data_IF_246904840814
#
_entry.id   IF_246904840814
#
_cell.length_a   1.000
_cell.length_b   1.000
_cell.length_c   1.000
_cell.angle_alpha   90.00
_cell.angle_beta   90.00
_cell.angle_gamma   90.00
#
_symmetry.space_group_name_H-M   'P 1'
#
loop_
_entity.id
_entity.type
_entity.pdbx_description
1 polymer ?
#
# COMPACT_ATOMS: atom_id res chain seq x y z
N UNK A 1 12.56 17.00 21.04
CA UNK A 1 12.37 16.51 19.59
C UNK A 1 11.01 17.13 18.90
N UNK A 2 11.15 17.73 18.28
CA UNK A 2 9.60 18.17 17.27
C UNK A 2 9.81 17.40 16.58
N UNK A 3 8.39 16.82 16.47
CA UNK A 3 7.88 16.05 15.35
C UNK A 3 7.06 16.95 13.97
N UNK A 4 7.37 16.97 12.97
CA UNK A 4 6.63 17.56 12.20
C UNK A 4 6.29 16.88 10.70
N UNK A 5 5.16 16.63 10.32
CA UNK A 5 4.58 16.33 9.29
C UNK A 5 4.26 17.75 8.44
N UNK A 6 4.99 17.53 7.24
CA UNK A 6 4.75 18.87 6.38
C UNK A 6 4.25 17.90 4.73
N UNK A 7 3.00 18.33 4.68
CA UNK A 7 2.27 18.45 3.21
C UNK A 7 2.33 19.60 2.07
N UNK A 8 3.30 19.20 1.34
CA UNK A 8 3.47 20.07 -0.04
C UNK A 8 3.14 19.36 -1.01
N UNK A 9 1.93 20.52 -1.31
CA UNK A 9 0.93 20.22 -2.59
C UNK A 9 1.31 20.51 -3.88
N UNK A 10 1.44 19.66 -5.08
CA UNK A 10 1.73 19.66 -6.16
C UNK A 10 0.59 19.75 -7.08
N UNK A 11 1.23 20.19 -8.30
CA UNK A 11 0.25 20.64 -9.28
C UNK A 11 -0.94 19.31 -9.57
N UNK A 12 -1.71 19.16 -10.03
CA UNK A 12 -2.47 17.93 -10.12
C UNK A 12 -2.45 17.09 -8.85
N UNK A 13 -2.84 17.76 -7.73
CA UNK A 13 -3.30 16.77 -6.85
C UNK A 13 -2.25 15.62 -5.96
N UNK A 14 -1.02 15.94 -6.87
CA UNK A 14 0.14 15.10 -5.96
C UNK A 14 0.49 16.13 -4.79
N UNK A 15 1.09 15.23 -3.91
CA UNK A 15 1.54 15.45 -2.53
C UNK A 15 2.42 14.86 -2.37
N UNK A 16 3.80 16.00 -1.49
CA UNK A 16 4.81 15.16 -0.53
C UNK A 16 4.42 15.37 0.70
N UNK A 17 4.47 14.09 1.62
CA UNK A 17 4.77 13.95 3.21
C UNK A 17 6.06 14.04 3.48
N UNK A 18 6.76 14.86 4.30
CA UNK A 18 7.78 14.77 5.26
C UNK A 18 7.59 14.79 6.30
N UNK A 19 8.03 13.92 6.60
CA UNK A 19 8.15 13.30 8.79
C UNK A 19 10.06 13.99 8.93
N UNK A 20 9.66 14.84 9.36
CA UNK A 20 11.14 15.78 10.02
C UNK A 20 11.52 15.72 11.59
N UNK A 21 12.03 15.01 11.56
CA UNK A 21 12.64 14.29 13.37
C UNK A 21 13.55 15.49 13.34
N UNK A 22 13.18 16.61 14.45
CA UNK A 22 14.60 17.33 14.70
C UNK A 22 14.56 17.10 16.49
N UNK A 23 15.82 17.23 16.77
CA UNK A 23 16.51 17.30 18.53
C UNK A 23 17.02 18.64 18.61
N UNK A 24 16.32 19.11 19.44
CA UNK A 24 17.74 20.22 19.92
C UNK A 24 18.18 20.30 20.99
N UNK A 25 19.27 20.82 20.87
CA UNK A 25 20.55 20.22 21.69
C UNK A 25 20.42 20.76 23.52
N UNK A 26 20.56 20.51 24.24
CA UNK A 26 20.28 20.63 25.63
C UNK A 26 21.45 21.66 26.29
N UNK A 27 22.51 21.26 25.43
CA UNK A 27 24.21 22.01 25.69
C UNK A 27 24.49 22.42 24.57
N UNK A 28 25.40 23.48 24.90
CA UNK A 28 26.48 24.01 23.78
C UNK A 28 27.73 22.82 23.61
N UNK A 29 27.86 22.60 22.49
CA UNK A 29 29.08 21.64 21.79
C UNK A 29 30.44 21.94 22.59
N UNK A 30 31.03 21.32 23.33
CA UNK A 30 32.39 21.00 23.75
C UNK A 30 33.35 21.32 22.13
N UNK A 31 34.25 22.06 22.35
CA UNK A 31 35.66 22.54 20.99
C UNK A 31 35.70 21.12 20.67
N UNK A 32 35.31 20.30 19.65
CA UNK A 32 35.53 19.23 18.87
C UNK A 32 37.44 18.48 18.83
N UNK A 33 38.21 17.33 18.88
CA UNK A 33 39.19 17.14 18.75
C UNK A 33 39.11 16.70 17.57
N UNK A 34 40.35 16.59 16.39
CA UNK A 34 40.12 16.42 15.08
C UNK A 34 40.28 14.83 14.66
N UNK A 35 39.07 13.92 15.00
CA UNK A 35 38.83 12.32 14.40
C UNK A 35 37.87 11.83 14.96
N UNK A 36 37.18 12.06 13.92
CA UNK A 36 35.71 11.36 14.17
C UNK A 36 34.68 11.55 13.17
N UNK A 37 34.60 11.07 12.08
CA UNK A 37 33.57 11.39 11.34
C UNK A 37 32.16 11.70 11.87
N UNK A 38 31.69 12.93 12.05
CA UNK A 38 30.17 13.47 12.42
C UNK A 38 29.32 13.08 11.27
N UNK A 39 28.84 11.76 11.03
CA UNK A 39 27.79 11.46 10.59
C UNK A 39 26.63 12.57 10.54
N UNK A 40 26.09 12.72 9.46
CA UNK A 40 24.95 14.11 9.45
C UNK A 40 23.62 13.81 9.45
N UNK A 41 22.66 14.07 10.18
CA UNK A 41 21.16 14.00 10.24
C UNK A 41 20.65 13.73 8.88
N UNK A 42 20.01 12.41 8.99
CA UNK A 42 19.49 11.88 7.53
C UNK A 42 17.61 12.56 7.67
N UNK A 43 17.40 13.38 6.85
CA UNK A 43 15.89 13.69 6.80
C UNK A 43 15.50 12.74 6.37
N UNK A 44 14.70 11.99 6.40
CA UNK A 44 14.26 11.06 5.70
C UNK A 44 12.57 11.41 4.71
N UNK A 45 12.94 11.75 3.58
CA UNK A 45 11.82 12.42 2.64
C UNK A 45 10.95 10.88 2.18
N UNK A 46 10.00 10.54 2.04
CA UNK A 46 9.07 9.73 1.10
C UNK A 46 8.36 10.25 0.31
N UNK A 47 8.58 10.36 -0.82
CA UNK A 47 7.63 10.06 -1.92
C UNK A 47 7.20 9.44 -2.48
N UNK A 48 5.96 9.71 -2.08
CA UNK A 48 4.86 8.89 -2.11
C UNK A 48 3.96 9.74 -3.35
N UNK A 49 3.78 8.76 -4.51
CA UNK A 49 3.29 9.40 -5.49
C UNK A 49 1.89 9.25 -5.16
N UNK A 50 0.83 10.20 -4.58
CA UNK A 50 -0.48 10.34 -4.46
C UNK A 50 -1.63 11.02 -5.48
N UNK A 51 -2.49 9.83 -4.97
CA UNK A 51 -4.05 10.53 -6.27
C UNK A 51 -4.44 11.94 -6.03
N UNK A 52 -4.23 12.13 -7.52
CA UNK A 52 -5.35 12.59 -7.98
C UNK A 52 -6.10 12.18 -8.98
N UNK A 53 -7.36 11.25 -9.12
CA UNK A 53 -7.93 10.52 -10.09
C UNK A 53 -6.70 9.72 -10.29
N UNK A 54 -7.07 8.52 -11.12
CA UNK A 54 -6.71 7.92 -12.44
C UNK A 54 -7.10 7.82 -13.55
N UNK A 55 -7.45 9.92 -13.64
CA UNK A 55 -8.00 11.06 -14.68
C UNK A 55 -7.05 11.46 -15.27
N UNK A 56 -5.65 12.11 -14.67
CA UNK A 56 -5.22 13.22 -15.03
C UNK A 56 -3.60 12.37 -15.92
N UNK A 57 -3.49 11.15 -16.16
CA UNK A 57 -2.69 10.62 -17.80
C UNK A 57 -3.19 10.44 -18.56
N UNK A 58 -4.23 10.81 -18.42
CA UNK A 58 -4.96 10.62 -19.89
C UNK A 58 -5.03 11.95 -20.68
N UNK A 59 -4.39 11.37 -21.95
CA UNK A 59 -5.19 13.02 -23.28
C UNK A 59 -6.28 13.31 -23.44
N UNK A 60 -6.42 14.38 -23.28
CA UNK A 60 -7.28 15.65 -23.09
C UNK A 60 -8.88 15.12 -23.32
N UNK A 61 -9.28 15.38 -22.70
CA UNK A 61 -10.96 14.53 -22.97
C UNK A 61 -11.67 15.60 -24.14
N UNK A 62 -12.27 14.83 -24.80
CA UNK A 62 -13.05 15.75 -26.14
C UNK A 62 -14.32 16.13 -25.27
N UNK A 63 -14.38 17.17 -25.18
CA UNK A 63 -15.43 17.56 -24.32
C UNK A 63 -16.96 17.64 -25.14
N UNK A 64 -17.86 17.34 -24.07
CA UNK A 64 -19.10 16.63 -24.70
C UNK A 64 -20.13 17.99 -24.53
N UNK A 65 -19.99 19.00 -25.17
CA UNK A 65 -21.14 20.15 -24.65
C UNK A 65 -21.23 20.32 -26.71
N UNK A 66 -21.25 19.49 -27.66
CA UNK A 66 -21.80 19.87 -28.50
C UNK A 66 -22.62 19.22 -29.18
N UNK A 67 -23.74 19.76 -28.42
CA UNK A 67 -25.51 19.02 -28.70
C UNK A 67 -25.87 20.53 -29.16
N UNK A 68 -26.14 21.10 -30.35
CA UNK A 68 -26.81 22.01 -31.00
C UNK A 68 -28.22 22.25 -30.79
N UNK A 69 -28.61 22.91 -29.99
CA UNK A 69 -29.66 23.47 -30.48
C UNK A 69 -30.63 24.08 -31.65
N UNK A 70 -31.95 23.76 -32.31
CA UNK A 70 -32.38 24.08 -33.18
C UNK A 70 -32.19 25.56 -33.97
N UNK A 71 -32.99 25.80 -35.00
CA UNK A 71 -32.35 27.73 -35.43
C UNK A 71 -33.66 28.51 -35.38
N UNK A 72 -33.38 29.27 -34.83
CA UNK A 72 -34.26 30.35 -35.43
C UNK A 72 -33.95 31.53 -35.25
N UNK A 73 -33.98 32.93 -35.67
CA UNK A 73 -33.77 33.63 -37.09
C UNK A 73 -33.32 35.28 -36.96
N UNK A 74 -32.05 35.21 -37.74
CA UNK A 74 -31.34 36.37 -37.94
C UNK A 74 -31.05 37.68 -37.30
N UNK A 75 -29.99 38.14 -37.39
CA UNK A 75 -29.59 39.48 -37.49
C UNK A 75 -27.92 39.44 -38.30
N UNK A 76 -27.98 40.48 -39.10
CA UNK A 76 -26.54 40.78 -39.76
C UNK A 76 -25.80 41.53 -38.90
N UNK A 77 -24.53 41.27 -39.11
CA UNK A 77 -23.31 41.93 -39.05
C UNK A 77 -22.44 41.69 -39.76
N UNK A 78 -21.22 42.81 -40.77
CA UNK A 78 -20.70 42.81 -41.80
C UNK A 78 -19.32 42.08 -41.30
N UNK A 79 -18.56 41.53 -42.53
CA UNK A 79 -17.51 40.73 -42.43
C UNK A 79 -16.13 41.37 -42.54
N UNK A 80 -15.30 40.41 -41.40
CA UNK A 80 -13.68 41.32 -41.77
C UNK A 80 -13.10 40.90 -42.74
N UNK A 81 -11.58 41.62 -43.08
CA UNK A 81 -11.46 41.81 -44.45
C UNK A 81 -10.38 40.28 -43.83
N UNK A 82 -10.28 39.92 -45.84
CA UNK A 82 -8.82 38.93 -46.27
C UNK A 82 -7.05 39.02 -45.81
N UNK A 83 -6.65 38.04 -45.60
CA UNK A 83 -5.30 38.01 -45.26
C UNK A 83 -4.97 37.76 -46.59
N UNK A 84 -3.56 38.36 -47.07
CA UNK A 84 -3.07 38.50 -48.51
C UNK A 84 -2.37 37.16 -48.67
N UNK A 85 -1.95 36.58 -49.89
CA UNK A 85 -1.31 35.62 -50.18
C UNK A 85 0.35 35.60 -50.08
N UNK A 86 0.87 35.05 -49.45
CA UNK A 86 2.16 34.82 -49.32
C UNK A 86 2.75 33.72 -50.26
N UNK A 87 3.23 33.62 -51.35
CA UNK A 87 3.81 31.88 -51.60
C UNK A 87 4.85 32.01 -51.21
N UNK A 88 5.93 31.60 -49.97
CA UNK A 88 7.23 30.76 -49.90
C UNK A 88 6.91 29.00 -49.74
N UNK A 89 7.41 28.89 -51.08
CA UNK A 89 8.33 27.42 -51.54
C UNK A 89 9.14 27.51 -50.43
N UNK A 90 9.02 26.06 -49.36
CA UNK A 90 10.01 26.05 -48.52
C UNK A 90 10.28 24.23 -49.14
N UNK A 91 11.61 23.52 -49.48
CA UNK A 91 12.06 22.65 -49.96
C UNK A 91 11.57 21.35 -48.73
N UNK A 92 11.62 20.01 -49.28
CA UNK A 92 11.41 19.00 -48.72
C UNK A 92 11.84 18.42 -47.37
N UNK A 93 12.08 19.25 -46.68
CA UNK A 93 12.44 18.73 -44.78
C UNK A 93 11.65 17.48 -44.59
N UNK A 94 11.85 16.35 -44.27
CA UNK A 94 11.14 15.03 -43.67
C UNK A 94 10.30 15.64 -42.44
N UNK A 95 8.75 15.97 -42.79
CA UNK A 95 7.82 15.93 -42.13
C UNK A 95 7.34 14.02 -41.63
N UNK A 96 7.83 13.83 -40.87
CA UNK A 96 7.56 12.52 -40.13
C UNK A 96 6.02 12.33 -39.77
N UNK A 97 5.54 12.25 -40.47
CA UNK A 97 3.94 11.69 -40.30
C UNK A 97 3.55 11.85 -39.00
N UNK A 98 3.69 13.01 -38.08
CA UNK A 98 2.95 12.51 -36.68
C UNK A 98 1.72 12.96 -36.63
N UNK A 99 1.09 13.00 -37.68
CA UNK A 99 -0.64 13.00 -38.02
C UNK A 99 -0.96 11.87 -38.36
N UNK A 100 -0.26 10.78 -38.88
CA UNK A 100 -1.23 9.47 -38.91
C UNK A 100 -0.84 8.71 -37.61
N UNK A 101 -0.63 8.82 -36.36
CA UNK A 101 -0.25 7.81 -35.54
C UNK A 101 -1.41 7.93 -34.82
N UNK A 102 -2.71 8.50 -34.57
CA UNK A 102 -3.75 8.72 -34.11
C UNK A 102 -5.00 7.70 -34.58
N UNK A 103 -4.98 7.61 -36.46
CA UNK A 103 -5.64 6.59 -36.45
C UNK A 103 -5.54 5.29 -36.40
N UNK A 104 -4.06 4.81 -36.20
CA UNK A 104 -4.12 3.01 -35.89
C UNK A 104 -4.41 2.48 -34.68
N UNK A 105 -4.77 3.78 -33.43
CA UNK A 105 -5.08 3.29 -32.19
C UNK A 105 -6.52 2.70 -32.24
N UNK A 106 -6.81 1.14 -31.60
CA UNK A 106 -8.46 0.97 -31.32
C UNK A 106 -9.10 1.66 -30.33
N UNK A 107 -10.19 2.13 -30.96
CA UNK A 107 -11.07 3.34 -29.85
C UNK A 107 -11.15 2.72 -28.57
N UNK A 108 -11.66 3.39 -27.68
CA UNK A 108 -11.73 2.83 -26.30
C UNK A 108 -13.27 2.34 -26.05
N UNK A 109 -13.96 1.44 -25.50
CA UNK A 109 -15.09 1.38 -25.27
C UNK A 109 -15.85 2.38 -24.71
N UNK A 110 -16.95 2.38 -24.76
CA UNK A 110 -17.99 3.22 -24.20
C UNK A 110 -18.58 2.73 -22.84
N UNK A 111 -18.67 3.57 -21.83
CA UNK A 111 -19.09 2.96 -20.09
C UNK A 111 -20.27 3.46 -19.47
N UNK A 112 -20.78 3.04 -18.61
CA UNK A 112 -21.86 3.82 -17.77
C UNK A 112 -21.86 2.97 -16.69
N UNK A 113 -21.40 4.15 -15.33
CA UNK A 113 -20.79 4.24 -14.48
C UNK A 113 -22.24 3.23 -13.50
N UNK A 114 -22.11 2.45 -12.86
CA UNK A 114 -23.47 2.32 -11.66
C UNK A 114 -22.69 1.81 -10.17
N UNK A 115 -23.42 1.84 -9.21
CA UNK A 115 -22.87 1.75 -8.01
C UNK A 115 -22.39 -0.37 -8.14
N UNK A 116 -21.26 -0.58 -7.18
CA UNK A 116 -21.15 -1.89 -7.23
C UNK A 116 -22.33 -2.37 -6.16
N UNK A 117 -22.40 -3.62 -6.49
CA UNK A 117 -23.79 -4.53 -5.97
C UNK A 117 -23.16 -5.07 -4.78
N UNK A 118 -23.50 -5.36 -3.29
CA UNK A 118 -23.21 -5.62 -2.14
C UNK A 118 -22.16 -6.90 -2.31
N UNK A 119 -21.25 -7.28 -1.89
CA UNK A 119 -20.11 -8.21 -1.95
C UNK A 119 -21.02 -10.05 -0.86
N UNK A 120 -22.03 -9.33 -0.40
CA UNK A 120 -22.94 -10.55 0.24
C UNK A 120 -24.58 -10.00 0.00
N UNK A 121 -25.16 -10.29 -0.82
CA UNK A 121 -26.43 -10.25 -0.84
C UNK A 121 -27.40 -10.23 0.35
N UNK A 122 -28.14 -8.47 0.33
CA UNK A 122 -28.80 -8.37 1.83
C UNK A 122 -27.82 -7.81 2.84
N UNK A 123 -26.46 -7.69 2.42
CA UNK A 123 -25.58 -7.19 3.48
C UNK A 123 -24.58 -5.82 2.76
N UNK A 124 -25.48 -4.41 3.17
CA UNK A 124 -24.15 -3.50 2.59
C UNK A 124 -23.12 -3.17 3.31
N UNK A 125 -22.29 -3.23 1.95
CA UNK A 125 -20.82 -3.37 2.22
C UNK A 125 -20.05 -2.04 3.64
N UNK A 126 -20.66 -1.21 3.92
CA UNK A 126 -20.74 -0.66 4.53
C UNK A 126 -20.63 -1.82 6.50
N UNK A 127 -21.26 -2.39 6.56
CA UNK A 127 -21.14 -3.28 7.81
C UNK A 127 -19.85 -4.20 7.75
N UNK A 128 -19.77 -4.68 6.63
CA UNK A 128 -18.07 -5.52 6.44
C UNK A 128 -17.21 -4.66 6.69
N UNK A 129 -17.17 -3.22 5.95
CA UNK A 129 -16.00 -2.53 6.42
C UNK A 129 -16.17 -2.01 7.65
N UNK A 130 -16.85 -1.93 7.98
CA UNK A 130 -16.64 -1.62 10.16
C UNK A 130 -16.16 -2.69 10.77
N UNK A 131 -17.17 -3.65 11.11
CA UNK A 131 -17.39 -4.97 11.45
C UNK A 131 -16.48 -5.92 11.16
N UNK A 132 -15.73 -6.37 9.82
CA UNK A 132 -14.96 -6.98 9.57
C UNK A 132 -13.82 -7.67 10.18
N UNK A 133 -13.43 -6.50 10.59
CA UNK A 133 -11.70 -6.70 11.01
C UNK A 133 -11.92 -6.56 12.64
N UNK A 134 -12.84 -6.42 12.78
CA UNK A 134 -13.00 -6.91 14.50
C UNK A 134 -13.69 -8.57 14.59
N UNK A 135 -14.65 -9.05 13.88
CA UNK A 135 -14.72 -10.70 14.04
C UNK A 135 -13.66 -11.20 13.27
N UNK A 136 -13.26 -10.91 12.43
CA UNK A 136 -11.85 -10.94 12.23
C UNK A 136 -10.80 -11.29 13.76
N UNK A 137 -10.61 -10.55 14.21
CA UNK A 137 -9.68 -9.66 15.73
C UNK A 137 -10.23 -11.03 16.34
N UNK A 138 -11.57 -11.05 16.58
CA UNK A 138 -12.20 -12.19 17.54
C UNK A 138 -11.76 -13.31 17.28
N UNK A 139 -12.09 -14.02 16.18
CA UNK A 139 -12.32 -15.28 15.82
C UNK A 139 -10.58 -15.77 15.64
N UNK A 140 -10.07 -15.13 15.59
CA UNK A 140 -8.81 -15.57 15.54
C UNK A 140 -8.11 -15.94 16.59
N UNK A 141 -8.61 -14.89 17.66
CA UNK A 141 -7.64 -14.42 18.81
C UNK A 141 -8.26 -15.57 19.77
N UNK A 142 -9.71 -15.87 19.79
CA UNK A 142 -10.20 -17.15 20.55
C UNK A 142 -9.89 -18.43 19.62
N UNK A 143 -9.54 -18.20 18.23
CA UNK A 143 -8.86 -19.50 18.54
C UNK A 143 -7.30 -19.81 18.96
N UNK A 144 -6.47 -19.24 18.59
CA UNK A 144 -5.11 -19.04 19.75
C UNK A 144 -5.42 -18.85 21.30
N UNK A 145 -6.70 -18.68 21.66
CA UNK A 145 -6.81 -18.78 22.96
C UNK A 145 -7.59 -20.30 23.70
N UNK A 146 -8.25 -20.85 22.27
CA UNK A 146 -8.60 -22.39 22.50
C UNK A 146 -7.49 -23.38 22.46
N UNK A 147 -6.36 -23.02 21.78
CA UNK A 147 -5.35 -23.87 21.83
C UNK A 147 -4.28 -23.72 22.92
N UNK A 148 -4.20 -22.50 23.46
CA UNK A 148 -3.37 -21.88 24.72
C UNK A 148 -4.31 -22.57 25.84
N UNK A 149 -6.09 -22.38 25.83
CA UNK A 149 -6.22 -23.69 27.20
C UNK A 149 -6.25 -24.99 27.16
N UNK A 150 -6.53 -25.37 25.92
CA UNK A 150 -6.71 -26.66 26.19
C UNK A 150 -5.05 -27.23 25.49
N UNK A 151 -4.27 -26.74 25.41
CA UNK A 151 -2.63 -27.27 25.76
C UNK A 151 -2.90 -28.02 24.70
N UNK A 152 -2.71 -27.38 23.25
CA UNK A 152 -2.58 -28.37 22.13
C UNK A 152 -1.29 -28.23 21.39
N UNK A 153 -0.91 -27.47 21.58
CA UNK A 153 1.02 -27.13 21.16
C UNK A 153 1.99 -26.68 21.65
N UNK A 154 2.02 -27.44 22.98
CA UNK A 154 2.86 -26.88 24.27
C UNK A 154 4.20 -26.80 23.13
N UNK A 155 5.04 -27.92 22.46
CA UNK A 155 6.63 -27.46 21.54
C UNK A 155 6.70 -26.59 21.16
N UNK A 156 5.83 -25.71 20.70
CA UNK A 156 5.78 -24.55 19.61
C UNK A 156 5.42 -23.22 20.82
N UNK A 157 4.86 -23.38 21.90
CA UNK A 157 4.51 -22.33 22.93
C UNK A 157 5.66 -21.06 23.24
N UNK A 158 6.01 -20.13 23.07
CA UNK A 158 7.18 -18.94 23.75
C UNK A 158 7.08 -19.10 24.73
N UNK A 159 6.57 -19.28 25.79
CA UNK A 159 6.44 -18.99 27.26
C UNK A 159 5.03 -20.47 27.80
N UNK A 160 5.66 -20.72 29.52
CA UNK A 160 4.63 -21.86 30.05
C UNK A 160 3.96 -21.06 30.31
N UNK A 161 3.02 -21.90 30.64
CA UNK A 161 1.17 -21.53 31.16
C UNK A 161 1.33 -20.52 32.73
N UNK A 162 2.92 -20.95 33.42
CA UNK A 162 2.74 -20.15 34.67
C UNK A 162 3.23 -19.27 34.20
N UNK A 163 4.58 -19.03 33.39
CA UNK A 163 4.97 -17.96 33.28
C UNK A 163 3.92 -16.51 32.54
N UNK A 164 3.00 -16.90 31.95
CA UNK A 164 1.86 -16.19 31.22
C UNK A 164 1.35 -15.78 32.57
N UNK A 165 1.07 -16.21 33.89
CA UNK A 165 -0.22 -16.11 34.58
C UNK A 165 1.08 -15.02 35.58
N UNK A 166 2.06 -15.29 36.09
CA UNK A 166 3.32 -14.60 36.52
C UNK A 166 3.14 -13.30 36.41
N UNK A 167 3.84 -13.17 35.11
CA UNK A 167 4.52 -11.81 34.55
C UNK A 167 4.00 -10.97 34.04
N UNK A 168 2.54 -11.21 34.04
CA UNK A 168 1.69 -10.44 33.44
C UNK A 168 1.17 -9.85 34.29
N UNK A 169 1.32 -8.67 34.51
CA UNK A 169 0.84 -7.52 35.26
C UNK A 169 -0.69 -7.01 35.03
N UNK A 170 -2.17 -7.74 34.08
CA UNK A 170 -3.04 -6.93 34.13
C UNK A 170 -3.65 -8.32 33.90
N UNK A 171 -4.98 -8.34 34.60
CA UNK A 171 -5.96 -9.49 34.52
C UNK A 171 -6.40 -9.50 32.78
N UNK A 172 -6.98 -10.88 32.50
CA UNK A 172 -7.33 -10.98 30.93
C UNK A 172 -8.62 -9.89 31.06
N UNK A 173 -9.48 -9.43 31.74
CA UNK A 173 -10.74 -8.94 32.01
C UNK A 173 -10.22 -7.67 31.13
N UNK A 174 -8.97 -6.96 32.25
CA UNK A 174 -8.69 -5.87 31.86
C UNK A 174 -8.96 -5.19 30.65
N UNK A 175 -7.69 -6.39 29.65
CA UNK A 175 -7.23 -6.88 28.84
C UNK A 175 -8.21 -6.58 27.77
N UNK A 176 -9.27 -7.71 27.72
CA UNK A 176 -10.49 -7.48 26.73
C UNK A 176 -11.26 -6.16 26.72
N UNK A 177 -11.69 -5.79 28.43
CA UNK A 177 -12.34 -4.17 28.11
C UNK A 177 -11.86 -3.51 27.07
N UNK A 178 -10.13 -2.99 27.38
CA UNK A 178 -9.72 -2.39 26.77
C UNK A 178 -9.35 -2.71 25.32
N UNK A 179 -9.19 -4.05 24.89
CA UNK A 179 -9.70 -4.00 22.88
C UNK A 179 -10.61 -3.29 22.79
N UNK A 180 -12.09 -3.90 23.70
CA UNK A 180 -13.28 -3.29 22.95
C UNK A 180 -13.26 -1.61 22.80
N UNK A 181 -13.03 -1.06 23.88
CA UNK A 181 -12.69 0.38 23.74
C UNK A 181 -11.92 0.80 22.80
N UNK A 182 -10.96 -0.06 22.19
CA UNK A 182 -10.10 0.10 20.98
C UNK A 182 -10.89 0.28 19.89
N UNK A 183 -11.40 -1.34 19.79
CA UNK A 183 -12.62 -1.60 18.61
C UNK A 183 -13.25 -0.46 18.63
N UNK A 184 -13.82 0.34 19.21
CA UNK A 184 -14.90 1.36 19.31
C UNK A 184 -14.54 2.97 19.03
N UNK A 185 -13.32 3.08 18.89
CA UNK A 185 -12.13 3.85 18.44
C UNK A 185 -11.74 3.48 16.95
N UNK A 186 -12.50 2.32 16.57
CA UNK A 186 -11.58 1.72 15.48
C UNK A 186 -13.09 1.58 14.27
N UNK A 187 -14.58 1.34 15.10
CA UNK A 187 -15.55 1.90 14.73
C UNK A 187 -15.78 3.19 14.23
N UNK A 188 -15.71 3.97 15.07
CA UNK A 188 -15.29 6.11 15.05
C UNK A 188 -15.15 6.39 13.48
N UNK A 189 -13.63 5.78 13.75
CA UNK A 189 -13.03 5.79 12.67
C UNK A 189 -13.24 4.82 11.09
N UNK A 190 -13.88 4.28 11.24
CA UNK A 190 -13.99 3.35 9.94
C UNK A 190 -15.62 4.50 9.66
N UNK A 191 -16.39 4.56 10.35
CA UNK A 191 -17.45 5.51 9.71
C UNK A 191 -16.88 6.63 9.10
N UNK A 192 -16.09 7.64 10.17
CA UNK A 192 -15.51 8.57 9.42
C UNK A 192 -14.82 8.48 8.25
N UNK A 193 -14.02 7.43 8.11
CA UNK A 193 -13.39 7.03 6.46
C UNK A 193 -14.54 6.48 5.80
N UNK A 194 -15.46 6.32 5.98
CA UNK A 194 -17.02 5.61 4.70
C UNK A 194 -17.67 7.45 4.78
N UNK A 195 -17.27 8.26 5.48
CA UNK A 195 -18.28 9.58 5.40
C UNK A 195 -17.21 10.64 4.60
N UNK A 196 -16.11 10.11 4.27
CA UNK A 196 -15.11 11.25 3.41
C UNK A 196 -14.76 10.37 2.34
N UNK A 197 -14.85 8.76 1.61
CA UNK A 197 -14.70 8.28 0.61
C UNK A 197 -15.94 8.01 -0.19
N UNK A 198 -15.34 8.32 -1.45
CA UNK A 198 -16.24 8.44 -2.44
C UNK A 198 -17.34 7.17 -2.51
N UNK A 199 -18.64 6.90 -3.19
CA UNK A 199 -19.65 5.82 -3.64
C UNK A 199 -18.61 5.25 -4.70
N UNK A 200 -18.47 4.36 -4.50
CA UNK A 200 -17.90 3.00 -5.35
C UNK A 200 -18.63 2.32 -6.57
N UNK A 201 -18.08 2.80 -7.80
CA UNK A 201 -19.01 2.64 -9.24
C UNK A 201 -17.99 1.84 -9.83
N UNK A 202 -18.58 1.22 -10.63
CA UNK A 202 -17.88 -0.14 -11.71
C UNK A 202 -18.61 0.26 -12.79
N UNK A 203 -18.49 -0.50 -13.71
CA UNK A 203 -19.08 -0.44 -15.29
C UNK A 203 -17.80 0.11 -16.46
N UNK A 204 -16.80 0.65 -15.63
CA UNK A 204 -15.47 1.29 -16.03
C UNK A 204 -14.07 0.51 -16.87
N UNK A 205 -14.40 -0.67 -16.34
CA UNK A 205 -13.36 -1.86 -16.29
C UNK A 205 -12.54 -2.40 -17.53
N UNK A 206 -13.65 -2.17 -18.73
CA UNK A 206 -13.02 -2.68 -20.21
C UNK A 206 -12.77 -1.10 -20.83
N UNK A 207 -12.91 0.17 -20.23
CA UNK A 207 -12.55 1.22 -20.65
C UNK A 207 -11.28 1.46 -20.20
N UNK A 208 -11.19 1.13 -19.10
CA UNK A 208 -9.47 1.42 -17.86
C UNK A 208 -8.61 0.38 -18.56
N UNK A 209 -9.09 -0.89 -18.89
CA UNK A 209 -7.99 -1.96 -19.47
C UNK A 209 -8.01 -1.54 -20.99
N UNK A 210 -8.64 -1.20 -21.93
CA UNK A 210 -8.58 -0.79 -23.16
C UNK A 210 -7.44 0.67 -22.98
N UNK A 211 -7.81 1.63 -21.90
CA UNK A 211 -6.59 2.77 -21.89
C UNK A 211 -5.22 2.14 -21.69
N UNK A 212 -4.84 0.87 -20.79
CA UNK A 212 -3.87 0.09 -20.34
C UNK A 212 -3.18 -0.41 -21.67
N UNK A 213 -4.07 -0.88 -22.37
CA UNK A 213 -4.03 -1.38 -23.62
C UNK A 213 -3.17 -0.39 -24.79
N UNK A 214 -4.11 0.72 -24.56
CA UNK A 214 -3.29 1.68 -25.50
C UNK A 214 -2.12 2.15 -25.16
N UNK A 215 -1.78 2.38 -23.68
CA UNK A 215 -0.26 2.07 -23.30
C UNK A 215 0.88 1.20 -23.28
N UNK A 216 0.04 0.15 -23.72
CA UNK A 216 1.34 -0.92 -23.91
C UNK A 216 1.58 -1.06 -25.74
N UNK A 217 0.37 -0.74 -26.18
CA UNK A 217 0.64 -0.50 -27.64
C UNK A 217 1.79 0.81 -28.45
N UNK A 218 1.62 1.67 -27.22
CA UNK A 218 1.81 3.08 -27.43
C UNK A 218 3.44 2.76 -26.96
N UNK A 219 3.51 2.06 -25.90
CA UNK A 219 5.20 2.06 -25.74
C UNK A 219 6.14 0.94 -26.47
N UNK A 220 4.59 -0.31 -27.21
CA UNK A 220 5.88 -0.95 -28.29
C UNK A 220 6.51 -0.24 -29.65
N UNK A 221 5.26 1.06 -29.82
CA UNK A 221 5.95 1.84 -31.26
C UNK A 221 7.54 2.24 -30.65
N UNK A 222 8.38 1.78 -29.53
CA UNK A 222 9.76 2.04 -29.10
C UNK A 222 10.31 1.13 -29.56
N UNK A 223 10.15 0.51 -30.01
CA UNK A 223 10.47 -1.50 -29.79
C UNK A 223 11.64 -1.59 -31.15
N UNK A 224 11.21 -0.75 -32.07
CA UNK A 224 11.74 -0.78 -33.50
C UNK A 224 13.23 -0.19 -32.88
N UNK A 225 13.20 0.86 -32.41
CA UNK A 225 14.09 1.53 -32.39
C UNK A 225 15.22 1.27 -31.18
N UNK A 226 14.84 0.17 -30.05
CA UNK A 226 15.57 -0.08 -29.15
C UNK A 226 16.65 -1.48 -29.92
N UNK A 227 15.72 -1.94 -30.97
CA UNK A 227 16.60 -3.22 -31.56
C UNK A 227 16.96 -3.07 -32.71
N UNK A 228 17.06 -1.49 -33.19
CA UNK A 228 17.93 -1.05 -34.34
C UNK A 228 19.35 -0.07 -33.16
N UNK A 229 19.02 -0.02 -32.42
CA UNK A 229 20.33 0.52 -31.32
C UNK A 229 21.22 -0.48 -30.87
N UNK A 230 20.49 -2.46 -31.05
CA UNK A 230 21.11 -3.34 -31.02
C UNK A 230 21.68 -3.50 -32.14
N UNK A 231 21.82 -2.84 -33.37
CA UNK A 231 22.50 -3.54 -34.33
C UNK A 231 21.09 -4.75 -35.73
N UNK A 232 19.87 -4.25 -35.08
CA UNK A 232 18.96 -4.98 -35.92
C UNK A 232 17.86 -4.68 -36.52
N UNK A 233 17.62 -4.76 -37.81
CA UNK A 233 16.51 -4.53 -38.28
C UNK A 233 15.35 -4.71 -38.28
N UNK A 234 14.04 -4.23 -37.26
CA UNK A 234 13.07 -4.89 -37.16
C UNK A 234 11.68 -4.58 -38.23
N UNK A 235 12.32 -3.36 -39.02
CA UNK A 235 11.54 -4.07 -39.80
C UNK A 235 11.33 -5.36 -41.27
N UNK A 236 13.31 -5.14 -41.07
CA UNK A 236 13.05 -6.53 -42.18
C UNK A 236 12.54 -7.66 -41.16
N UNK A 237 12.95 -7.47 -39.94
CA UNK A 237 12.45 -9.03 -39.41
C UNK A 237 10.93 -9.32 -39.31
N UNK A 238 10.57 -7.91 -38.79
CA UNK A 238 8.53 -8.07 -39.55
C UNK A 238 8.14 -8.59 -40.37
N UNK A 239 9.25 -8.17 -41.50
CA UNK A 239 8.31 -8.10 -42.86
C UNK A 239 9.12 -10.23 -43.61
N UNK A 240 9.81 -10.55 -42.55
CA UNK A 240 10.28 -11.95 -42.86
C UNK A 240 9.34 -12.79 -42.16
N UNK A 241 8.90 -12.38 -40.47
CA UNK A 241 7.95 -13.23 -40.04
C UNK A 241 6.41 -12.88 -40.45
N UNK A 242 5.99 -11.96 -41.34
CA UNK A 242 4.70 -11.11 -41.27
C UNK A 242 3.88 -12.32 -41.81
N UNK A 243 4.40 -13.33 -42.76
CA UNK A 243 3.23 -14.71 -43.15
C UNK A 243 3.63 -16.05 -42.79
N UNK A 244 4.21 -16.30 -41.56
CA UNK A 244 4.21 -17.18 -40.47
C UNK A 244 3.80 -16.84 -38.93
N UNK A 245 4.30 -15.67 -38.85
CA UNK A 245 3.76 -14.83 -37.06
C UNK A 245 3.71 -13.74 -37.09
N UNK A 246 2.02 -13.43 -37.65
CA UNK A 246 1.80 -12.20 -38.10
C UNK A 246 1.31 -11.23 -36.65
N UNK A 247 1.36 -11.83 -35.64
CA UNK A 247 1.16 -10.93 -34.50
C UNK A 247 2.47 -10.47 -34.07
N UNK A 248 3.52 -11.39 -33.78
CA UNK A 248 5.07 -11.09 -33.39
C UNK A 248 5.43 -10.13 -34.63
N UNK A 249 5.54 -10.19 -36.19
CA UNK A 249 5.93 -8.91 -37.04
C UNK A 249 4.98 -7.46 -36.96
N UNK A 250 3.97 -7.34 -36.53
CA UNK A 250 2.99 -6.52 -35.68
C UNK A 250 3.65 -6.12 -34.61
N UNK A 251 4.21 -6.82 -33.52
CA UNK A 251 4.54 -6.61 -32.73
C UNK A 251 6.17 -5.63 -32.80
N UNK A 252 6.66 -6.25 -33.72
CA UNK A 252 8.11 -5.67 -33.90
C UNK A 252 7.86 -4.53 -34.98
N UNK A 253 6.60 -4.66 -35.72
CA UNK A 253 6.86 -3.31 -36.43
C UNK A 253 6.37 -2.24 -35.61
N UNK A 254 6.28 -2.43 -34.06
CA UNK A 254 5.55 -1.08 -33.35
C UNK A 254 4.87 -0.97 -33.15
N UNK A 255 3.63 -2.50 -32.85
CA UNK A 255 2.33 -2.49 -32.78
C UNK A 255 1.49 -2.05 -34.10
N UNK A 256 2.36 -2.36 -34.73
CA UNK A 256 1.33 -1.73 -36.72
C UNK A 256 0.60 -3.23 -36.82
N UNK A 257 -0.32 -3.53 -36.92
CA UNK A 257 -1.51 -4.63 -37.17
C UNK A 257 -2.53 -4.64 -38.63
N UNK A 258 -2.30 -4.36 -39.60
CA UNK A 258 -2.95 -3.77 -40.73
C UNK A 258 -4.24 -4.96 -40.66
N UNK A 259 -4.27 -6.56 -40.14
CA UNK A 259 -4.94 -7.14 -40.47
C UNK A 259 -6.00 -7.07 -39.17
N UNK A 260 -5.69 -6.81 -38.07
CA UNK A 260 -6.45 -6.51 -36.95
C UNK A 260 -7.27 -5.59 -37.12
N UNK A 261 -8.59 -6.17 -36.59
CA UNK A 261 -9.71 -4.56 -36.68
C UNK A 261 -10.80 -5.18 -36.15
N UNK A 262 -11.60 -4.74 -35.51
CA UNK A 262 -13.02 -4.62 -35.26
C UNK A 262 -14.15 -4.05 -36.22
N UNK A 263 -15.20 -4.30 -35.57
CA UNK A 263 -16.66 -3.42 -36.20
C UNK A 263 -17.09 -2.80 -34.94
N UNK A 264 -17.37 -1.16 -35.14
CA UNK A 264 -17.38 0.01 -33.97
C UNK A 264 -19.16 -0.19 -34.14
N UNK A 265 -19.76 -0.80 -32.69
CA UNK A 265 -20.35 -1.05 -32.31
C UNK A 265 -21.96 -0.31 -32.91
N UNK A 266 -22.90 -1.16 -34.18
CA UNK A 266 -24.07 -0.45 -34.51
C UNK A 266 -23.69 0.13 -35.62
N UNK A 267 -22.35 0.53 -35.90
CA UNK A 267 -22.16 1.88 -36.93
C UNK A 267 -21.29 0.99 -38.11
N UNK A 268 -21.41 0.05 -38.40
CA UNK A 268 -20.85 -1.03 -39.23
C UNK A 268 -19.46 -0.68 -40.05
N UNK A 269 -18.88 0.81 -38.85
CA UNK A 269 -17.58 0.97 -39.40
C UNK A 269 -16.31 -0.09 -38.70
N UNK A 270 -15.41 0.03 -39.72
CA UNK A 270 -14.01 -1.25 -39.54
C UNK A 270 -13.06 -0.48 -38.40
N UNK A 271 -12.86 -0.75 -37.21
CA UNK A 271 -11.45 -0.10 -36.63
C UNK A 271 -10.75 -0.90 -36.35
N UNK A 272 -9.71 -0.17 -36.17
CA UNK A 272 -8.13 -1.17 -35.48
C UNK A 272 -8.90 -1.91 -34.35
N UNK A 273 -8.48 -2.82 -33.89
CA UNK A 273 -8.61 -3.78 -32.31
C UNK A 273 -6.97 -4.00 -31.72
N UNK A 274 -7.08 -4.25 -30.62
CA UNK A 274 -5.60 -4.91 -29.85
C UNK A 274 -5.49 -5.98 -29.77
N UNK A 275 -4.48 -6.87 -29.79
CA UNK A 275 -4.27 -7.85 -30.06
C UNK A 275 -4.66 -8.60 -28.30
N UNK A 276 -4.68 -10.15 -29.32
CA UNK A 276 -5.10 -10.68 -27.64
C UNK A 276 -4.38 -10.54 -26.19
N UNK A 277 -2.51 -10.60 -26.73
CA UNK A 277 -1.49 -10.46 -25.67
C UNK A 277 -1.66 -8.81 -25.01
N UNK A 278 -1.72 -8.03 -26.02
CA UNK A 278 -1.97 -6.31 -25.42
C UNK A 278 -3.30 -6.46 -24.22
N UNK A 279 -4.35 -6.74 -24.43
CA UNK A 279 -5.48 -7.19 -23.46
C UNK A 279 -4.82 -7.72 -22.44
N UNK A 280 -4.25 -8.99 -22.57
CA UNK A 280 -3.80 -9.72 -21.31
C UNK A 280 -2.52 -8.82 -20.08
N UNK A 281 -1.63 -8.14 -20.80
CA UNK A 281 -0.96 -7.57 -20.09
C UNK A 281 -1.63 -6.37 -19.57
N UNK A 282 -2.32 -5.70 -20.42
CA UNK A 282 -3.29 -4.48 -19.63
C UNK A 282 -4.08 -5.29 -18.78
N UNK A 283 -4.65 -6.22 -18.63
CA UNK A 283 -5.54 -6.59 -17.61
C UNK A 283 -4.62 -7.30 -16.68
N UNK A 284 -3.46 -7.80 -16.49
CA UNK A 284 -2.87 -7.78 -15.43
C UNK A 284 -2.28 -6.30 -15.31
N UNK A 285 -1.69 -5.81 -15.69
CA UNK A 285 -1.60 -4.30 -15.17
C UNK A 285 -2.60 -3.88 -14.24
N UNK A 286 -4.21 -3.63 -15.01
CA UNK A 286 -4.95 -3.32 -14.43
C UNK A 286 -5.13 -4.05 -12.63
N UNK A 287 -5.16 -5.82 -13.29
CA UNK A 287 -6.17 -6.50 -12.02
C UNK A 287 -5.27 -7.11 -11.34
N UNK A 288 -3.62 -7.36 -11.78
CA UNK A 288 -2.53 -7.44 -10.82
C UNK A 288 -1.70 -6.46 -9.94
N UNK A 289 -1.04 -5.90 -11.37
CA UNK A 289 -0.01 -5.12 -10.71
C UNK A 289 -0.47 -3.99 -10.07
N UNK A 290 -1.31 -3.42 -10.33
CA UNK A 290 -1.77 -2.38 -9.48
C UNK A 290 -2.14 -2.21 -8.12
N UNK A 291 -3.42 -3.37 -7.91
CA UNK A 291 -3.81 -3.22 -6.64
C UNK A 291 -2.93 -4.08 -6.01
N UNK A 292 -1.83 -4.71 -6.47
CA UNK A 292 -0.47 -5.32 -5.88
C UNK A 292 0.16 -4.54 -4.81
N UNK A 293 0.31 -3.46 -6.12
CA UNK A 293 1.39 -2.58 -6.03
C UNK A 293 0.72 -1.65 -4.54
N UNK A 294 -0.69 -1.13 -4.95
CA UNK A 294 -1.26 -0.64 -3.61
C UNK A 294 -1.39 -1.01 -2.58
N UNK A 295 -1.43 -2.71 -2.27
CA UNK A 295 -1.42 -3.31 -1.46
C UNK A 295 0.00 -3.15 -0.36
N UNK A 296 1.00 -3.15 -1.54
CA UNK A 296 2.53 -3.43 -1.20
C UNK A 296 2.45 -2.10 -0.63
N UNK A 297 2.66 -1.17 -1.22
CA UNK A 297 2.48 0.40 -0.51
C UNK A 297 1.86 0.82 0.72
N UNK A 298 0.73 -0.51 1.03
CA UNK A 298 -0.30 0.58 2.02
C UNK A 298 0.47 -0.46 3.43
N UNK A 299 1.19 -1.67 3.02
CA UNK A 299 1.79 -2.04 4.16
C UNK A 299 3.11 -1.35 4.64
N UNK A 300 3.73 -0.75 3.21
CA UNK A 300 5.06 -0.67 3.35
C UNK A 300 5.43 1.22 4.84
N UNK A 301 4.08 1.61 4.22
CA UNK A 301 3.71 3.02 4.77
C UNK A 301 3.24 2.64 6.23
N UNK A 302 2.36 1.98 6.66
CA UNK A 302 1.88 1.24 7.90
C UNK A 302 3.63 1.02 8.53
N UNK A 303 4.19 -0.19 7.88
CA UNK A 303 5.45 -0.49 8.75
C UNK A 303 6.22 0.37 9.17
N UNK A 304 6.51 1.75 7.79
CA UNK A 304 6.92 2.79 8.37
C UNK A 304 6.23 3.39 9.75
N UNK A 305 5.13 3.56 9.47
CA UNK A 305 4.44 4.68 10.60
C UNK A 305 4.50 3.94 11.73
N UNK A 306 4.16 2.58 12.05
CA UNK A 306 4.48 2.58 13.24
C UNK A 306 6.12 2.38 13.71
N UNK A 307 7.06 2.01 13.16
CA UNK A 307 8.65 1.68 13.60
C UNK A 307 8.72 2.94 14.10
N UNK A 308 8.62 4.06 13.41
CA UNK A 308 8.94 5.26 13.60
C UNK A 308 8.09 5.87 15.19
N UNK A 309 7.20 5.40 15.41
CA UNK A 309 6.22 6.28 16.82
C UNK A 309 6.50 5.22 17.55
N UNK A 310 6.62 3.83 17.10
CA UNK A 310 6.85 2.58 18.29
C UNK A 310 8.14 2.99 18.91
N UNK A 311 8.94 3.08 18.10
CA UNK A 311 10.56 3.45 18.46
C UNK A 311 10.48 4.76 19.48
N UNK A 312 9.52 6.33 19.10
CA UNK A 312 9.70 7.17 19.77
C UNK A 312 9.27 6.87 21.39
N UNK A 313 8.28 6.06 20.91
CA UNK A 313 7.46 5.47 22.46
C UNK A 313 8.27 5.20 23.48
N UNK A 314 9.55 4.25 22.80
CA UNK A 314 10.12 3.53 23.74
C UNK A 314 11.58 4.79 24.12
N UNK A 315 11.77 5.37 23.39
CA UNK A 315 13.11 5.87 23.70
C UNK A 315 13.07 7.42 23.92
N UNK A 316 11.21 7.83 24.36
CA UNK A 316 10.76 8.99 24.78
C UNK A 316 10.10 8.67 26.32
N UNK A 317 11.00 8.95 26.98
CA UNK A 317 10.39 8.22 28.86
C UNK A 317 9.41 8.76 29.21
N UNK A 318 8.72 9.83 28.56
CA UNK A 318 7.34 10.22 28.66
C UNK A 318 6.10 9.69 28.14
N UNK A 319 6.05 9.73 26.62
CA UNK A 319 5.58 8.86 26.38
C UNK A 319 5.48 7.38 26.27
N UNK A 320 6.80 6.94 26.81
CA UNK A 320 6.61 5.50 27.12
C UNK A 320 5.56 5.69 28.77
N UNK A 321 5.95 6.18 29.61
CA UNK A 321 5.66 6.25 30.83
C UNK A 321 3.87 6.12 30.46
N UNK A 322 3.40 7.25 30.03
CA UNK A 322 2.48 7.50 30.20
C UNK A 322 1.33 6.61 28.92
N UNK A 323 1.61 6.32 28.05
CA UNK A 323 0.90 5.47 26.80
C UNK A 323 1.53 4.20 26.59
N UNK A 324 3.01 3.81 26.07
CA UNK A 324 3.19 2.98 25.47
C UNK A 324 3.58 1.25 26.54
N UNK A 325 3.91 2.29 28.15
CA UNK A 325 3.75 1.17 29.06
C UNK A 325 2.69 0.78 29.51
N UNK A 326 1.64 0.39 29.00
CA UNK A 326 0.06 -0.07 29.18
C UNK A 326 0.34 -1.13 28.31
N UNK A 327 0.60 -1.35 27.21
CA UNK A 327 1.30 -2.32 26.14
C UNK A 327 2.24 -3.57 27.28
N UNK A 328 3.21 -2.88 27.27
CA UNK A 328 4.17 -3.31 28.10
C UNK A 328 3.92 -3.80 29.58
N UNK A 329 2.46 -3.86 30.24
CA UNK A 329 2.10 -4.41 31.23
C UNK A 329 1.63 -5.97 30.79
N UNK A 330 1.82 -6.32 29.23
CA UNK A 330 1.83 -7.75 28.82
C UNK A 330 2.72 -7.93 28.53
N UNK A 331 3.76 -8.56 29.23
CA UNK A 331 5.28 -9.10 29.25
C UNK A 331 5.18 -10.22 28.55
N UNK A 332 4.01 -11.63 28.70
CA UNK A 332 3.82 -12.36 27.80
C UNK A 332 2.93 -12.31 27.12
N UNK A 333 2.93 -11.81 26.00
CA UNK A 333 2.11 -11.58 24.73
C UNK A 333 0.82 -12.49 24.27
N UNK A 334 -0.40 -12.44 24.63
CA UNK A 334 -1.42 -13.70 23.78
C UNK A 334 -2.48 -13.26 22.68
N UNK A 335 -2.69 -13.84 21.89
CA UNK A 335 -4.05 -13.05 20.89
C UNK A 335 -4.57 -12.32 21.31
N UNK A 336 -5.68 -12.02 22.12
CA UNK A 336 -6.57 -11.07 22.07
C UNK A 336 -5.65 -9.99 23.14
N UNK A 337 -4.87 -10.08 23.32
CA UNK A 337 -3.85 -8.61 23.97
C UNK A 337 -3.60 -7.85 23.07
N UNK A 338 -3.54 -8.40 22.10
CA UNK A 338 -2.74 -7.75 20.46
C UNK A 338 -2.93 -6.14 20.70
N UNK A 339 -4.34 -5.67 20.81
CA UNK A 339 -4.36 -4.35 21.32
C UNK A 339 -4.74 -3.62 22.31
N UNK A 340 -4.22 -4.51 23.35
CA UNK A 340 -3.95 -3.80 24.60
C UNK A 340 -2.99 -3.04 24.48
N UNK A 341 -3.24 -1.55 24.28
CA UNK A 341 -2.70 -0.44 24.78
C UNK A 341 -3.65 0.86 24.93
N UNK A 342 -2.83 1.69 25.22
CA UNK A 342 -3.26 3.12 25.83
C UNK A 342 -4.34 3.69 24.73
N UNK A 343 -5.19 4.26 24.76
CA UNK A 343 -6.53 4.67 23.98
C UNK A 343 -6.16 5.59 22.46
N UNK A 344 -5.30 6.88 23.31
CA UNK A 344 -4.65 7.71 22.64
C UNK A 344 -3.53 7.01 21.15
N UNK A 345 -2.69 5.74 22.07
CA UNK A 345 -1.92 5.20 21.74
C UNK A 345 -2.81 4.59 20.56
N UNK A 346 -3.84 3.47 20.17
CA UNK A 346 -4.44 2.20 19.78
C UNK A 346 -4.77 3.01 18.63
N UNK A 347 -5.18 4.74 18.75
CA UNK A 347 -5.90 5.34 18.28
C UNK A 347 -4.27 5.96 16.67
N UNK A 348 -3.33 6.37 17.72
CA UNK A 348 -2.35 7.13 16.83
C UNK A 348 -1.59 6.01 15.99
N UNK A 349 -1.16 4.72 16.70
CA UNK A 349 -0.51 4.08 15.69
C UNK A 349 -1.14 3.09 14.97
N UNK A 350 -2.15 2.26 15.81
CA UNK A 350 -2.86 0.79 14.73
C UNK A 350 -3.64 1.75 14.12
N UNK A 351 -4.94 2.52 14.44
CA UNK A 351 -6.37 2.98 13.77
C UNK A 351 -6.06 4.10 12.18
N UNK A 352 -5.09 5.26 13.04
CA UNK A 352 -4.57 6.56 12.29
C UNK A 352 -3.83 5.70 11.28
N UNK A 353 -2.81 4.95 11.57
CA UNK A 353 -1.47 4.47 10.66
C UNK A 353 -2.21 3.87 9.21
N UNK A 354 -3.53 3.09 9.75
CA UNK A 354 -3.95 2.09 9.01
C UNK A 354 -4.45 3.18 7.84
N UNK A 355 -5.54 3.64 8.26
CA UNK A 355 -6.67 4.87 7.67
C UNK A 355 -5.87 5.29 7.03
N UNK A 356 -4.32 6.35 6.82
CA UNK A 356 -3.69 6.89 6.00
C UNK A 356 -3.21 6.04 5.52
N UNK A 357 -2.68 4.79 5.36
CA UNK A 357 -1.85 3.62 4.32
C UNK A 357 -2.98 3.59 3.21
N UNK A 358 -4.30 3.21 3.72
CA UNK A 358 -5.41 3.35 2.96
C UNK A 358 -5.73 3.93 1.92
N UNK A 359 -5.53 5.43 2.65
CA UNK A 359 -5.91 6.75 1.86
C UNK A 359 -4.77 7.22 0.95
N UNK A 360 -3.62 7.27 1.39
CA UNK A 360 -2.58 7.44 0.84
C UNK A 360 -2.23 6.60 -0.91
N UNK A 361 -2.70 5.33 -0.85
CA UNK A 361 -2.71 4.43 -2.04
C UNK A 361 -3.81 4.40 -2.41
N UNK A 362 -4.80 5.11 -2.42
CA UNK A 362 -6.05 5.10 -3.06
C UNK A 362 -6.88 4.04 -3.68
N UNK A 363 -6.77 3.15 -2.63
CA UNK A 363 -7.17 1.42 -2.93
C UNK A 363 -8.59 1.78 -2.77
N UNK A 364 -9.03 0.70 -3.53
CA UNK A 364 -10.72 0.61 -3.23
C UNK A 364 -11.07 0.16 -1.97
N UNK A 365 -12.25 0.64 -1.54
CA UNK A 365 -12.97 0.42 -0.16
C UNK A 365 -12.91 -1.14 0.21
N UNK A 366 -13.13 -2.23 -0.97
CA UNK A 366 -12.69 -3.62 -1.07
C UNK A 366 -11.05 -3.51 -0.66
N UNK A 367 -10.46 -2.91 -1.03
CA UNK A 367 -9.28 -3.83 -1.00
C UNK A 367 -8.64 -2.98 0.34
N UNK A 368 -8.98 -1.92 0.46
CA UNK A 368 -9.24 -1.56 2.40
C UNK A 368 -9.01 -2.35 3.43
N UNK A 369 -10.94 -2.76 2.92
CA UNK A 369 -11.38 -4.32 3.54
C UNK A 369 -10.34 -5.22 3.83
N UNK A 370 -9.73 -5.98 2.55
CA UNK A 370 -8.73 -6.80 3.09
C UNK A 370 -7.05 -6.25 3.78
N UNK A 371 -6.97 -4.78 3.26
CA UNK A 371 -6.03 -4.81 4.24
C UNK A 371 -5.96 -4.51 5.12
N UNK A 372 -7.05 -4.16 5.84
CA UNK A 372 -7.56 -3.91 7.32
C UNK A 372 -7.68 -5.10 8.13
N UNK A 373 -8.25 -6.45 7.17
CA UNK A 373 -8.29 -7.45 7.77
C UNK A 373 -6.70 -8.31 7.93
N UNK A 374 -6.29 -8.31 6.41
CA UNK A 374 -4.68 -8.62 6.80
C UNK A 374 -3.68 -8.27 7.58
N UNK A 375 -3.88 -6.74 7.93
CA UNK A 375 -3.02 -5.90 9.09
C UNK A 375 -3.54 -6.72 10.60
N UNK A 376 -4.79 -6.79 10.61
CA UNK A 376 -5.52 -7.66 12.47
C UNK A 376 -4.85 -9.25 12.46
N UNK A 377 -5.13 -9.96 11.25
CA UNK A 377 -4.76 -11.07 11.55
C UNK A 377 -2.99 -10.75 11.76
N UNK A 378 -2.09 -10.33 11.04
CA UNK A 378 -1.25 -9.92 11.75
C UNK A 378 -0.70 -9.45 12.95
N UNK A 379 -1.25 -8.75 13.49
CA UNK A 379 -1.08 -8.00 14.62
C UNK A 379 -1.64 -9.26 15.66
N UNK A 380 -2.97 -9.88 15.14
CA UNK A 380 -3.27 -10.67 16.49
C UNK A 380 -1.85 -11.97 16.44
N UNK A 381 -1.17 -12.51 15.02
CA UNK A 381 -0.54 -13.73 14.88
C UNK A 381 1.28 -13.11 15.39
N UNK A 382 1.87 -11.81 15.53
CA UNK A 382 2.95 -11.21 16.26
C UNK A 382 2.51 -11.28 17.56
N UNK A 383 1.15 -11.46 18.37
CA UNK A 383 1.06 -11.56 20.26
C UNK A 383 0.67 -12.96 20.09
N UNK A 384 0.08 -13.99 19.20
CA UNK A 384 -0.27 -15.37 19.44
C UNK A 384 0.47 -16.30 20.60
N UNK A 385 1.20 -16.23 20.90
CA UNK A 385 2.37 -16.84 21.86
C UNK A 385 3.01 -17.93 21.34
N UNK A 386 2.73 -18.44 19.81
CA UNK A 386 2.89 -19.37 19.31
C UNK A 386 4.09 -19.45 17.99
N UNK A 387 4.42 -20.02 17.70
CA UNK A 387 5.75 -20.11 16.51
C UNK A 387 5.87 -21.52 15.76
N UNK A 388 4.19 -21.51 15.32
CA UNK A 388 3.88 -22.83 14.74
C UNK A 388 4.63 -22.80 13.02
N UNK A 389 5.11 -24.22 12.99
CA UNK A 389 5.85 -24.21 11.89
C UNK A 389 5.13 -24.11 10.73
N UNK A 390 4.01 -23.99 10.09
CA UNK A 390 2.85 -23.97 9.32
C UNK A 390 1.67 -22.99 9.17
N UNK A 391 2.47 -21.95 10.08
CA UNK A 391 2.30 -20.68 10.14
C UNK A 391 2.66 -19.76 8.90
N UNK A 392 1.72 -19.81 7.58
CA UNK A 392 2.21 -18.45 6.57
C UNK A 392 2.74 -17.15 6.97
N UNK A 393 2.26 -16.88 7.78
CA UNK A 393 2.80 -15.27 8.07
C UNK A 393 4.10 -15.04 8.88
N UNK A 394 3.83 -16.42 9.74
CA UNK A 394 5.45 -16.43 10.25
C UNK A 394 6.64 -16.23 9.41
N UNK A 395 6.05 -17.12 7.98
CA UNK A 395 7.19 -17.62 6.85
C UNK A 395 7.16 -16.06 5.93
N UNK A 396 6.01 -15.81 4.98
CA UNK A 396 5.95 -14.56 4.78
C UNK A 396 6.73 -13.51 5.14
N UNK A 397 6.24 -13.57 6.12
CA UNK A 397 6.66 -12.10 6.69
C UNK A 397 7.87 -12.03 7.71
N UNK A 398 8.81 -11.21 7.70
CA UNK A 398 9.96 -10.81 8.83
C UNK A 398 9.76 -11.06 9.76
N UNK A 399 8.90 -9.87 10.44
CA UNK A 399 8.68 -10.05 11.79
C UNK A 399 7.36 -10.73 12.12
N UNK A 400 7.54 -12.03 13.32
CA UNK A 400 6.98 -12.82 13.71
C UNK A 400 6.71 -13.08 15.39
N UNK A 401 5.26 -13.43 16.13
CA UNK A 401 5.11 -14.16 16.71
C UNK A 401 6.64 -14.00 18.02
N UNK A 402 7.96 -14.58 17.51
CA UNK A 402 9.06 -14.96 18.40
C UNK A 402 9.94 -13.29 18.63
N UNK A 403 9.87 -12.85 17.42
CA UNK A 403 10.53 -11.28 17.09
C UNK A 403 10.36 -10.62 18.04
N UNK A 404 8.34 -10.89 18.18
CA UNK A 404 8.35 -9.42 18.97
C UNK A 404 7.85 -9.65 20.22
N UNK A 405 8.05 -11.21 20.42
CA UNK A 405 8.23 -11.36 22.06
C UNK A 405 9.27 -10.90 22.71
N UNK A 406 10.14 -11.31 22.16
CA UNK A 406 11.47 -10.57 22.53
C UNK A 406 11.88 -9.22 23.08
N UNK A 407 10.41 -8.01 21.99
CA UNK A 407 10.82 -7.10 22.40
C UNK A 407 9.75 -7.00 23.17
N UNK A 408 8.51 -7.46 23.94
CA UNK A 408 8.07 -7.33 25.49
C UNK A 408 9.01 -7.87 26.39
N UNK A 409 9.83 -8.47 26.50
CA UNK A 409 10.80 -8.62 27.77
C UNK A 409 11.81 -7.42 27.91
N UNK A 410 11.65 -7.21 29.28
CA UNK A 410 12.62 -6.58 30.04
C UNK A 410 13.67 -6.40 29.75
N UNK A 411 14.47 -7.09 29.10
CA UNK A 411 15.81 -7.45 28.12
C UNK A 411 15.85 -6.81 26.55
N UNK A 412 14.54 -6.78 26.10
CA UNK A 412 14.84 -6.70 24.56
C UNK A 412 13.84 -5.22 23.99
N UNK A 413 13.21 -4.82 25.33
CA UNK A 413 12.27 -3.59 25.25
C UNK A 413 12.82 -2.26 24.72
N UNK A 414 13.81 -2.42 23.99
CA UNK A 414 14.59 -1.39 23.22
C UNK A 414 15.13 -1.68 21.96
N UNK A 415 14.75 -2.94 21.65
CA UNK A 415 14.78 -3.41 20.10
C UNK A 415 14.03 -3.96 19.55
N UNK A 416 14.20 -4.69 18.43
CA UNK A 416 13.03 -5.06 17.74
C UNK A 416 11.76 -4.06 17.58
N UNK A 417 11.74 -2.51 17.05
CA UNK A 417 10.79 -2.03 17.03
C UNK A 417 9.44 -1.92 16.07
N UNK A 418 10.00 -3.07 14.57
CA UNK A 418 9.47 -2.80 13.58
C UNK A 418 8.26 -4.17 13.88
N UNK A 419 7.03 -3.38 13.80
CA UNK A 419 5.54 -4.04 13.51
C UNK A 419 4.52 -3.24 12.17
N UNK A 420 3.98 -4.10 12.13
CA UNK A 420 3.38 -5.46 11.86
C UNK A 420 4.18 -6.41 11.10
N UNK A 421 4.89 -6.20 10.11
CA UNK A 421 4.60 -6.76 8.54
C UNK A 421 6.22 -7.09 8.66
N UNK A 422 7.33 -6.07 8.09
CA UNK A 422 8.62 -6.45 8.23
C UNK A 422 9.48 -5.64 8.85
N UNK A 423 10.73 -6.42 9.49
CA UNK A 423 11.74 -5.65 9.74
C UNK A 423 12.63 -5.08 9.21
N UNK A 424 12.35 -4.68 8.15
CA UNK A 424 13.19 -3.45 7.08
C UNK A 424 13.60 -2.45 8.12
N UNK A 425 13.27 -2.03 8.78
CA UNK A 425 13.81 -0.48 9.33
C UNK A 425 14.69 -1.28 10.74
N UNK A 426 13.71 -2.09 11.56
CA UNK A 426 15.58 -2.44 12.65
C UNK A 426 16.54 -2.94 11.96
N UNK A 427 16.47 -3.47 10.78
CA UNK A 427 18.24 -3.70 10.05
C UNK A 427 18.68 -2.95 9.44
N UNK A 428 17.93 -1.49 9.07
CA UNK A 428 18.70 0.09 8.46
C UNK A 428 18.81 0.45 9.69
N UNK A 429 18.30 0.36 10.70
CA UNK A 429 18.96 1.35 11.83
C UNK A 429 19.14 0.77 12.85
N UNK A 430 19.26 -0.08 12.98
CA UNK A 430 20.54 -1.20 13.89
C UNK A 430 19.93 -1.03 14.97
N UNK A 431 18.86 -1.29 15.58
CA UNK A 431 17.47 -1.49 16.45
C UNK A 431 17.16 -3.06 16.49
N UNK A 432 17.67 -4.39 16.03
CA UNK A 432 17.77 -5.26 16.27
C UNK A 432 18.16 -5.79 17.15
N UNK A 433 17.35 -6.79 17.87
CA UNK A 433 18.04 -7.52 19.50
C UNK A 433 19.36 -8.51 18.99
N UNK A 434 20.39 -8.67 19.24
CA UNK A 434 21.61 -9.23 18.78
C UNK A 434 21.51 -10.45 19.59
N UNK A 435 21.45 -10.47 20.75
CA UNK A 435 21.04 -11.40 22.23
C UNK A 435 21.17 -13.22 21.62
N UNK A 436 21.17 -13.66 22.46
CA UNK A 436 20.63 -15.16 22.09
C UNK A 436 19.51 -15.60 23.00
N UNK A 437 18.12 -15.61 22.61
CA UNK A 437 16.93 -15.78 23.43
C UNK A 437 17.11 -16.57 24.49
N UNK A 438 17.56 -18.22 23.86
CA UNK A 438 17.44 -18.96 24.89
C UNK A 438 18.30 -18.64 25.70
N UNK A 439 19.59 -18.27 25.74
CA UNK A 439 20.55 -18.01 26.78
C UNK A 439 19.98 -17.05 27.87
N UNK A 440 18.81 -16.17 27.54
CA UNK A 440 18.47 -15.00 28.32
C UNK A 440 17.62 -15.97 29.28
N UNK A 441 16.91 -16.60 28.36
CA UNK A 441 15.34 -17.72 29.32
C UNK A 441 16.18 -18.44 30.28
N UNK A 442 17.93 -19.11 29.66
CA UNK A 442 18.07 -20.30 31.02
C UNK A 442 18.71 -19.21 31.98
N UNK A 443 19.18 -18.45 31.62
CA UNK A 443 19.58 -17.33 32.41
C UNK A 443 18.57 -16.65 33.68
N UNK A 444 17.36 -16.41 33.19
CA UNK A 444 16.60 -15.90 34.19
C UNK A 444 15.71 -16.95 35.07
N UNK A 445 15.88 -18.30 34.41
CA UNK A 445 15.40 -19.78 34.92
C UNK A 445 16.32 -20.19 36.32
N UNK A 446 17.86 -19.66 35.97
CA UNK A 446 18.52 -20.50 36.77
C UNK A 446 18.86 -18.84 38.08
N UNK A 447 18.95 -17.59 37.81
CA UNK A 447 18.54 -16.89 38.85
C UNK A 447 17.21 -17.26 39.53
N UNK A 448 16.17 -17.51 38.82
CA UNK A 448 14.72 -18.21 40.04
C UNK A 448 15.11 -18.80 40.49
N UNK A 449 16.26 -20.09 40.24
CA UNK A 449 16.12 -21.25 40.95
C UNK A 449 17.21 -20.80 42.02
N UNK A 450 18.31 -20.37 42.34
CA UNK A 450 19.38 -19.25 42.86
C UNK A 450 18.55 -18.57 43.87
N UNK A 451 17.42 -18.02 43.83
CA UNK A 451 16.72 -17.55 44.90
C UNK A 451 15.55 -17.90 45.49
N UNK A 452 14.72 -19.40 45.02
CA UNK A 452 14.31 -20.31 45.73
C UNK A 452 15.36 -21.25 46.96
N UNK A 453 16.58 -21.73 46.08
CA UNK A 453 17.47 -22.44 46.95
C UNK A 453 18.05 -21.05 48.17
N UNK A 454 17.56 -20.21 47.89
CA UNK A 454 18.33 -19.28 49.28
C UNK A 454 17.33 -18.93 49.98
N UNK A 455 15.80 -18.61 49.90
CA UNK A 455 14.54 -18.68 50.52
C UNK A 455 14.18 -20.17 51.60
N UNK A 456 14.38 -21.11 51.00
CA UNK A 456 14.67 -22.53 51.60
C UNK A 456 15.74 -22.57 53.02
#
# INVERSE_FOLDING_TARGET
LRFCCFWHPLPRGLGILYIQLTSTPSKPPLPATPTGHTFPFHSFAFIVFLRTATSNLILPRPDQSLIPPHPRPTEERSPPPKPAMVNETIPPTMATNFTSMAGDLPPLPAYTLKPYADMIPGLPDVYLRIFLPIVVYWVLSMFFHLIDVYDVWPQYRLHTPEEITKRNHVSRYEVARDVVLQQLIQIVMSVFLEYIDDEQLTGREDYDVAVWATRVRIAQRALPTFLGLLGLNAASISKNMSASHPFIAGALAGGHYPFLTTELDGSHAVVPAFASWELLVAKAIYWLVIPGFQLFAAISILDTWQYFLHRLMHVNKWMYTTFHSRHHRLYVPYAYGALYNHPFEGFLLDTLGAGISFLLTGMSARQGLLFFCLSTVKTVDDHCGYSLPWDPLQHITSNNAAYHDIHHQTWGIKTNFSQPFFIFWDRALDTRYKGDRQNRILAAKGKGAAVEAKSE
#
